data_IF_777251584455
#
_entry.id   IF_777251584455
#
_cell.length_a   1.000
_cell.length_b   1.000
_cell.length_c   1.000
_cell.angle_alpha   90.00
_cell.angle_beta   90.00
_cell.angle_gamma   90.00
#
_symmetry.space_group_name_H-M   'P 1'
#
loop_
_entity.id
_entity.type
_entity.pdbx_description
1 polymer ?
#
# COMPACT_ATOMS: atom_id res chain seq x y z
N UNK A 1 2.81 12.12 14.77
CA UNK A 1 1.53 10.62 14.86
C UNK A 1 1.68 10.05 15.97
N UNK A 2 0.07 9.49 16.70
CA UNK A 2 -0.18 9.21 17.90
C UNK A 2 -0.16 7.27 17.61
N UNK A 3 0.64 6.89 17.60
CA UNK A 3 1.05 4.95 17.45
C UNK A 3 0.08 4.35 17.83
N UNK A 4 -0.59 4.81 18.79
CA UNK A 4 -1.59 4.04 19.75
C UNK A 4 -2.68 3.81 19.04
N UNK A 5 -3.06 4.77 18.39
CA UNK A 5 -4.59 4.81 17.71
C UNK A 5 -4.37 3.91 16.50
N UNK A 6 -3.07 3.11 15.76
CA UNK A 6 -3.29 2.32 15.05
C UNK A 6 -4.00 1.02 15.39
N UNK A 7 -4.15 0.61 14.41
CA UNK A 7 -5.47 -0.53 14.54
C UNK A 7 -5.53 -0.69 13.10
N UNK A 8 -4.62 -1.85 12.04
CA UNK A 8 -4.76 -1.65 10.74
C UNK A 8 -5.87 -2.94 9.99
N UNK A 9 -6.56 -2.41 9.42
CA UNK A 9 -7.69 -3.16 8.29
C UNK A 9 -7.03 -3.40 7.02
N UNK A 10 -6.94 -4.70 7.20
CA UNK A 10 -6.60 -5.17 6.29
C UNK A 10 -7.78 -5.79 5.11
N UNK A 11 -8.14 -4.83 3.63
CA UNK A 11 -9.17 -5.14 2.64
C UNK A 11 -9.27 -5.68 2.34
N UNK A 12 -7.84 -6.09 1.47
CA UNK A 12 -7.29 -6.60 0.17
C UNK A 12 -6.19 -6.92 0.31
N UNK A 13 -5.55 -8.54 -0.13
CA UNK A 13 -4.63 -8.59 0.02
C UNK A 13 -4.34 -9.96 -0.79
N UNK A 14 -3.45 -9.60 -2.05
CA UNK A 14 -2.68 -10.61 -3.13
C UNK A 14 -1.49 -10.71 -3.86
N UNK A 15 -1.15 -11.81 -3.92
CA UNK A 15 0.14 -11.53 -5.36
C UNK A 15 -0.38 -12.05 -6.46
N UNK A 16 0.21 -10.83 -7.52
CA UNK A 16 -0.09 -10.60 -8.56
C UNK A 16 0.84 -10.49 -9.57
N UNK A 17 0.29 -11.51 -10.70
CA UNK A 17 1.29 -11.43 -12.07
C UNK A 17 0.54 -10.72 -13.01
N UNK A 18 1.52 -9.60 -13.89
CA UNK A 18 0.52 -8.53 -14.42
C UNK A 18 1.52 -8.40 -15.91
N UNK A 19 1.12 -9.27 -16.86
CA UNK A 19 1.85 -9.36 -17.75
C UNK A 19 1.59 -8.32 -19.05
N UNK A 20 2.72 -8.03 -19.91
CA UNK A 20 2.84 -6.92 -20.59
C UNK A 20 1.55 -6.90 -21.89
N UNK A 21 1.15 -5.97 -22.92
CA UNK A 21 1.34 -3.96 -22.18
C UNK A 21 0.07 -4.27 -21.29
N UNK A 22 0.17 -3.16 -20.36
CA UNK A 22 -0.72 -3.03 -19.39
C UNK A 22 -1.06 -1.66 -19.02
N UNK A 23 -2.16 -1.16 -18.48
CA UNK A 23 -2.49 0.21 -17.70
C UNK A 23 -3.10 0.13 -17.11
N UNK A 24 -2.90 0.10 -15.88
CA UNK A 24 -3.89 0.59 -14.85
C UNK A 24 -4.27 2.20 -15.22
N UNK A 25 -5.42 2.73 -15.66
CA UNK A 25 -5.51 4.06 -15.48
C UNK A 25 -5.48 5.10 -14.76
N UNK A 26 -5.81 6.45 -15.11
CA UNK A 26 -5.57 7.18 -13.68
C UNK A 26 -6.53 7.00 -12.65
N UNK A 27 -6.18 6.62 -11.90
CA UNK A 27 -7.63 6.59 -10.24
C UNK A 27 -6.49 6.86 -9.02
N UNK A 28 -7.89 7.21 -7.86
CA UNK A 28 -7.23 7.26 -6.18
C UNK A 28 -7.80 6.11 -6.07
N UNK A 29 -6.75 6.30 -4.48
CA UNK A 29 -7.72 4.74 -4.13
C UNK A 29 -8.20 5.38 -2.62
N UNK A 30 -9.10 4.94 -1.64
CA UNK A 30 -9.77 5.17 -0.86
C UNK A 30 -9.10 5.16 0.92
N UNK A 31 -7.97 4.09 0.49
CA UNK A 31 -7.26 3.72 1.48
C UNK A 31 -5.60 3.51 1.17
N UNK A 32 -4.92 3.32 1.94
CA UNK A 32 -3.56 2.67 2.12
C UNK A 32 -3.20 1.60 1.09
N UNK A 33 -2.09 1.44 -0.12
CA UNK A 33 -2.17 0.51 -0.71
C UNK A 33 -0.82 0.50 -0.50
N UNK A 34 0.31 -0.54 -0.32
CA UNK A 34 0.98 -1.18 0.12
C UNK A 34 2.15 -2.57 -1.02
N UNK A 35 2.50 -1.96 -2.11
CA UNK A 35 3.08 -2.72 -2.74
C UNK A 35 4.60 -3.11 -2.80
N UNK A 36 4.91 -4.34 -3.13
CA UNK A 36 6.32 -5.11 -3.35
C UNK A 36 6.76 -5.08 -4.70
N UNK A 37 7.74 -4.83 -5.30
CA UNK A 37 7.80 -5.13 -6.52
C UNK A 37 8.72 -6.25 -6.65
N UNK A 38 8.89 -7.91 -6.95
CA UNK A 38 8.97 -9.03 -6.49
C UNK A 38 10.14 -9.25 -8.05
N UNK A 39 9.14 -8.87 -9.26
CA UNK A 39 9.78 -9.00 -10.51
C UNK A 39 9.48 -8.33 -11.39
N UNK A 40 10.32 -8.26 -12.35
CA UNK A 40 10.02 -7.07 -13.69
C UNK A 40 9.81 -5.72 -12.97
N UNK A 41 9.04 -5.13 -13.38
CA UNK A 41 8.88 -3.63 -13.30
C UNK A 41 7.65 -2.58 -13.45
N UNK A 42 7.29 -1.56 -13.38
CA UNK A 42 6.47 -0.33 -14.30
C UNK A 42 6.52 0.80 -14.16
N UNK A 43 6.10 1.79 -14.51
CA UNK A 43 5.87 2.91 -14.71
C UNK A 43 4.87 3.47 -14.03
N UNK A 44 4.94 4.35 -12.80
CA UNK A 44 4.30 4.96 -11.64
C UNK A 44 4.08 6.66 -11.72
N UNK A 45 3.05 6.76 -12.31
CA UNK A 45 3.02 8.09 -12.54
C UNK A 45 2.11 8.77 -11.28
N UNK A 46 2.85 9.66 -10.96
CA UNK A 46 1.70 9.52 -9.33
C UNK A 46 2.14 11.47 -9.07
N UNK A 47 1.32 12.24 -8.67
CA UNK A 47 1.45 13.76 -8.49
C UNK A 47 2.10 14.35 -9.39
N UNK A 48 2.27 13.80 -10.85
CA UNK A 48 3.07 14.96 -11.74
C UNK A 48 4.56 13.76 -11.51
N UNK A 49 4.59 13.45 -11.26
CA UNK A 49 5.95 12.54 -11.11
C UNK A 49 6.18 10.96 -11.80
N UNK A 50 7.14 10.96 -12.51
CA UNK A 50 7.32 9.35 -13.01
C UNK A 50 8.15 8.69 -12.03
N UNK A 51 7.65 7.27 -12.08
CA UNK A 51 8.92 6.44 -11.27
C UNK A 51 9.30 5.44 -12.70
N UNK A 52 10.46 5.15 -12.17
CA UNK A 52 10.87 3.76 -13.00
C UNK A 52 11.00 2.34 -11.48
N UNK A 53 9.63 1.59 -11.45
CA UNK A 53 9.98 0.90 -9.96
C UNK A 53 10.67 -0.37 -10.94
N UNK A 54 11.55 -0.94 -9.82
CA UNK A 54 11.76 -2.29 -10.38
C UNK A 54 12.11 -2.99 -9.38
N UNK A 55 12.46 -4.32 -9.55
CA UNK A 55 12.60 -5.21 -8.16
C UNK A 55 13.23 -5.09 -7.01
N UNK A 56 12.43 -5.17 -5.79
CA UNK A 56 13.08 -4.64 -4.61
C UNK A 56 12.51 -3.58 -4.07
N UNK A 57 11.92 -2.38 -4.96
CA UNK A 57 10.92 -1.34 -3.90
C UNK A 57 9.69 -1.26 -3.50
N UNK A 58 9.45 -0.54 -2.97
CA UNK A 58 8.22 -0.24 -2.41
C UNK A 58 7.71 0.86 -3.28
N UNK A 59 6.37 0.45 -2.93
CA UNK A 59 5.68 1.62 -3.62
C UNK A 59 4.39 1.92 -2.11
N UNK A 60 4.03 2.62 -1.95
CA UNK A 60 3.39 3.12 -0.41
C UNK A 60 2.46 4.85 -1.69
N UNK A 61 0.97 4.16 -1.24
CA UNK A 61 0.51 5.37 -1.67
C UNK A 61 -0.24 5.42 -0.75
N UNK A 62 -0.95 6.63 -0.54
CA UNK A 62 -1.57 7.02 -0.26
C UNK A 62 -2.83 7.43 -0.03
N UNK A 63 -3.97 7.70 0.62
CA UNK A 63 -5.31 8.27 0.50
C UNK A 63 -5.56 9.25 -0.80
N UNK A 64 -6.18 9.32 -1.53
CA UNK A 64 -7.03 10.01 -2.30
C UNK A 64 -5.91 10.83 -2.97
N UNK A 65 -4.70 10.00 -3.38
CA UNK A 65 -3.50 10.12 -4.22
C UNK A 65 -3.90 9.46 -5.50
N UNK A 66 -4.02 10.55 -6.89
CA UNK A 66 -4.04 10.63 -8.58
C UNK A 66 -3.21 9.86 -8.75
N UNK A 67 -3.25 8.11 -9.24
CA UNK A 67 -2.12 8.13 -9.72
C UNK A 67 -2.37 7.15 -11.21
N UNK A 68 -1.30 6.47 -11.98
CA UNK A 68 -1.37 5.32 -12.83
C UNK A 68 -0.14 4.29 -12.80
N UNK A 69 -0.45 3.26 -13.20
CA UNK A 69 0.58 2.22 -13.57
C UNK A 69 0.67 2.11 -15.31
N UNK A 70 1.58 1.78 -16.00
CA UNK A 70 1.91 1.12 -16.99
C UNK A 70 3.27 0.43 -17.25
N UNK A 71 2.84 -0.25 -18.04
CA UNK A 71 3.92 -1.36 -18.07
C UNK A 71 5.14 -1.31 -18.67
N UNK A 72 6.04 -1.64 -18.54
CA UNK A 72 7.45 -1.64 -19.51
C UNK A 72 7.46 -2.48 -20.41
N UNK A 73 8.27 -1.77 -21.50
CA UNK A 73 8.33 -3.30 -22.39
C UNK A 73 9.08 -4.19 -22.41
N UNK A 74 8.13 -5.39 -22.21
CA UNK A 74 8.69 -6.83 -21.99
C UNK A 74 8.92 -7.41 -20.60
N UNK A 75 8.56 -6.31 -19.56
CA UNK A 75 8.60 -6.60 -18.33
C UNK A 75 7.12 -6.78 -17.77
N UNK A 76 7.17 -8.05 -17.08
CA UNK A 76 5.93 -8.73 -16.33
C UNK A 76 5.96 -7.53 -15.20
N UNK A 77 4.89 -7.20 -14.25
CA UNK A 77 4.92 -6.88 -12.73
C UNK A 77 4.45 -7.87 -12.01
N UNK A 78 5.47 -8.36 -11.14
CA UNK A 78 4.96 -9.04 -10.16
C UNK A 78 5.03 -8.30 -8.93
N UNK A 79 3.49 -8.29 -8.49
CA UNK A 79 3.65 -7.51 -7.59
C UNK A 79 2.53 -8.29 -6.36
N UNK A 80 2.78 -8.47 -4.90
CA UNK A 80 2.51 -9.05 -3.80
C UNK A 80 2.04 -7.26 -3.17
N UNK A 81 0.32 -7.08 -3.11
CA UNK A 81 0.09 -5.67 -2.66
C UNK A 81 -0.85 -6.53 -1.42
N UNK A 82 -0.67 -5.03 -0.58
CA UNK A 82 -2.41 -4.81 0.38
C UNK A 82 -2.85 -3.69 0.27
N UNK A 83 -4.25 -3.60 0.13
CA UNK A 83 -4.90 -2.61 0.56
C UNK A 83 -5.21 -2.37 2.13
N UNK A 84 -5.52 -1.47 3.09
CA UNK A 84 -5.54 -1.38 4.28
C UNK A 84 -5.97 0.04 4.77
N UNK A 85 -6.38 0.01 5.85
CA UNK A 85 -6.79 1.33 6.83
C UNK A 85 -5.90 0.79 7.71
N UNK A 86 -5.12 2.71 8.37
CA UNK A 86 -4.50 2.78 9.26
C UNK A 86 -4.81 2.43 10.51
N UNK A 87 -6.29 3.02 10.92
CA UNK A 87 -7.31 3.06 12.18
C UNK A 87 -8.49 2.27 11.65
N UNK A 88 -8.93 1.43 11.82
CA UNK A 88 -10.44 0.10 12.04
C UNK A 88 -11.47 1.41 12.06
N UNK A 89 -12.47 1.40 11.64
CA UNK A 89 -13.70 2.32 11.75
C UNK A 89 -14.85 1.37 11.45
N UNK A 90 -15.75 1.89 11.95
CA UNK A 90 -17.39 1.57 11.29
C UNK A 90 -17.53 1.16 9.86
N UNK A 91 -16.68 2.05 8.65
CA UNK A 91 -16.61 2.33 7.69
C UNK A 91 -15.82 1.06 6.76
N UNK A 92 -15.08 0.52 7.31
CA UNK A 92 -13.66 -0.30 7.17
C UNK A 92 -14.20 -1.55 6.14
N UNK A 93 -15.45 -2.13 6.48
CA UNK A 93 -15.68 -3.09 5.73
C UNK A 93 -16.43 -2.45 4.43
N UNK A 94 -16.87 -1.02 3.98
CA UNK A 94 -17.86 -0.72 3.21
C UNK A 94 -16.43 -0.68 1.86
N UNK A 95 -15.57 -0.28 2.60
CA UNK A 95 -14.59 0.69 1.29
C UNK A 95 -14.20 -0.62 0.37
N UNK A 96 -14.12 -0.09 -0.65
CA UNK A 96 -14.22 -1.22 -2.15
C UNK A 96 -12.68 -0.44 -2.87
N UNK A 97 -11.82 -1.75 -3.65
CA UNK A 97 -10.87 -0.58 -4.20
C UNK A 97 -11.43 0.20 -5.50
N UNK A 98 -11.28 1.40 -5.65
CA UNK A 98 -11.75 2.29 -6.21
C UNK A 98 -10.70 2.35 -7.53
N UNK A 99 -11.35 2.46 -9.08
CA UNK A 99 -10.84 2.66 -10.40
C UNK A 99 -11.40 4.01 -10.68
N UNK A 100 -11.56 5.01 -10.19
CA UNK A 100 -12.05 5.85 -10.49
C UNK A 100 -10.70 7.23 -10.14
N UNK A 101 -11.20 8.58 -10.50
CA UNK A 101 -10.49 10.02 -10.31
C UNK A 101 -11.51 10.59 -9.57
N UNK A 102 -10.76 11.39 -8.82
CA UNK A 102 -11.23 12.01 -7.43
C UNK A 102 -12.67 12.79 -8.54
N UNK A 103 -12.74 13.30 -9.25
CA UNK A 103 -13.85 14.19 -9.90
C UNK A 103 -14.93 13.40 -10.48
N UNK A 104 -14.66 12.15 -10.43
CA UNK A 104 -15.85 10.53 -10.89
C UNK A 104 -16.38 10.36 -9.81
N UNK A 105 -16.01 10.93 -8.16
CA UNK A 105 -16.34 10.34 -7.13
C UNK A 105 -18.08 10.79 -7.07
N UNK A 106 -18.90 9.84 -6.88
CA UNK A 106 -20.23 11.05 -5.99
C UNK A 106 -20.07 11.29 -4.68
N UNK A 107 -21.11 11.98 -4.00
CA UNK A 107 -20.69 12.69 -2.77
C UNK A 107 -20.37 11.26 -2.19
N UNK A 108 -21.33 10.39 -2.26
CA UNK A 108 -21.30 8.91 -0.96
C UNK A 108 -19.66 8.59 -1.06
N UNK A 109 -19.26 8.25 -2.15
CA UNK A 109 -17.80 7.53 -2.38
C UNK A 109 -16.28 8.41 -1.78
N UNK A 110 -17.17 10.14 -1.94
CA UNK A 110 -16.26 10.48 -1.26
C UNK A 110 -15.93 10.28 0.14
N UNK A 111 -16.73 9.92 1.26
CA UNK A 111 -17.10 9.89 2.24
C UNK A 111 -16.22 8.93 2.65
N UNK A 112 -16.10 8.09 1.57
CA UNK A 112 -15.27 6.61 2.24
C UNK A 112 -13.92 6.63 2.12
N UNK A 113 -13.13 7.62 1.34
CA UNK A 113 -11.90 8.25 1.47
C UNK A 113 -11.70 8.39 2.97
N UNK A 114 -10.36 7.98 3.16
CA UNK A 114 -9.63 7.46 4.48
C UNK A 114 -8.49 8.99 4.92
N UNK A 115 -8.96 9.52 5.26
CA UNK A 115 -7.80 10.79 6.28
C UNK A 115 -6.60 10.32 6.05
N UNK A 116 -5.82 10.68 5.40
CA UNK A 116 -3.97 10.84 5.91
C UNK A 116 -3.63 10.69 7.32
N UNK A 117 -3.39 10.41 7.84
CA UNK A 117 -2.72 10.64 9.37
C UNK A 117 -1.64 10.56 9.63
N UNK A 118 -0.41 10.11 8.68
CA UNK A 118 1.17 9.97 8.64
C UNK A 118 1.35 11.59 8.81
N UNK A 119 2.03 12.06 9.44
CA UNK A 119 2.68 13.01 9.57
C UNK A 119 4.13 13.65 9.49
N UNK A 120 4.24 12.75 9.27
CA UNK A 120 5.56 13.07 8.44
C UNK A 120 6.01 12.10 6.53
N UNK A 121 7.07 12.70 6.45
CA UNK A 121 7.61 12.38 5.01
C UNK A 121 8.22 10.64 4.53
N UNK A 122 6.66 10.16 3.77
CA UNK A 122 7.46 8.92 3.37
C UNK A 122 7.72 8.51 1.62
N UNK A 123 8.37 8.55 0.95
CA UNK A 123 8.58 8.43 -0.42
C UNK A 123 7.82 7.32 -0.91
N UNK A 124 7.05 8.04 -2.20
CA UNK A 124 6.12 7.29 -2.34
C UNK A 124 6.63 5.53 -3.37
N UNK A 125 7.99 5.74 -3.37
CA UNK A 125 9.07 4.51 -3.65
C UNK A 125 9.99 4.74 -3.19
N UNK A 126 11.12 3.41 -2.70
CA UNK A 126 11.74 3.55 -1.83
C UNK A 126 12.54 1.86 -2.00
N UNK A 127 13.52 1.97 -1.52
CA UNK A 127 14.04 0.05 -1.10
C UNK A 127 14.03 0.35 0.00
N UNK A 128 13.70 -0.93 0.95
CA UNK A 128 13.40 -0.79 2.25
C UNK A 128 15.03 -1.88 2.52
N UNK A 129 16.00 -1.34 3.66
CA UNK A 129 16.84 -1.98 4.32
C UNK A 129 17.29 -3.49 4.07
N UNK A 130 15.97 -3.77 4.14
CA UNK A 130 16.38 -5.36 3.67
C UNK A 130 15.37 -5.93 3.02
N UNK A 131 14.77 -5.87 1.87
CA UNK A 131 14.17 -6.05 0.26
C UNK A 131 13.38 -7.89 0.92
N UNK A 132 14.51 -8.44 0.78
CA UNK A 132 13.86 -10.40 1.37
C UNK A 132 13.39 -10.48 2.85
N UNK A 133 13.68 -9.63 3.78
CA UNK A 133 12.67 -9.69 5.07
C UNK A 133 11.15 -8.58 5.15
N UNK A 134 11.16 -7.72 4.02
CA UNK A 134 10.08 -6.85 3.97
C UNK A 134 8.78 -7.90 3.41
N UNK A 135 9.51 -7.93 1.80
CA UNK A 135 8.78 -9.22 0.92
C UNK A 135 8.35 -10.65 2.14
N UNK A 136 8.91 -11.05 2.76
CA UNK A 136 8.89 -12.02 3.41
C UNK A 136 7.26 -12.14 4.39
N UNK A 137 7.34 -10.63 5.04
CA UNK A 137 6.15 -10.38 6.36
C UNK A 137 5.30 -10.33 5.38
N UNK A 138 5.18 -9.35 4.16
CA UNK A 138 4.46 -9.33 3.34
C UNK A 138 3.70 -10.08 2.69
N UNK A 139 4.18 -11.32 2.53
CA UNK A 139 3.60 -12.49 1.96
C UNK A 139 2.83 -13.03 3.44
N UNK A 140 3.37 -13.20 4.40
CA UNK A 140 2.18 -13.63 5.54
C UNK A 140 1.41 -12.92 5.92
N UNK A 141 0.84 -11.33 5.57
CA UNK A 141 -0.32 -11.07 5.66
C UNK A 141 -1.00 -11.86 4.07
N UNK A 142 -0.42 -11.65 3.27
CA UNK A 142 -1.24 -12.13 2.07
C UNK A 142 -1.44 -13.86 2.07
N UNK A 143 -0.87 -14.36 2.61
CA UNK A 143 -1.66 -16.09 2.86
C UNK A 143 -2.54 -16.29 4.44
N UNK A 144 -2.50 -15.38 4.98
CA UNK A 144 -3.38 -15.39 6.41
C UNK A 144 -4.43 -14.77 5.78
N UNK A 145 -4.16 -13.28 5.12
CA UNK A 145 -5.78 -13.02 4.43
C UNK A 145 -6.33 -14.05 3.28
N UNK A 146 -5.41 -14.80 2.50
CA UNK A 146 -6.36 -15.67 1.85
C UNK A 146 -6.92 -17.08 2.32
N UNK A 147 -5.97 -17.13 3.33
CA UNK A 147 -6.49 -18.71 4.13
C UNK A 147 -8.14 -18.34 4.70
N UNK A 148 -8.24 -17.33 5.45
CA UNK A 148 -8.89 -16.65 6.64
C UNK A 148 -9.50 -17.73 7.21
N UNK A 149 -8.59 -18.19 7.71
CA UNK A 149 -8.90 -19.23 9.33
C UNK A 149 -9.80 -18.48 10.41
N UNK A 150 -9.99 -19.34 11.36
CA UNK A 150 -10.52 -18.57 12.50
C UNK A 150 -9.22 -17.70 13.25
N UNK A 151 -9.95 -16.07 13.65
CA UNK A 151 -8.97 -15.04 14.02
C UNK A 151 -7.71 -14.61 13.01
N UNK A 152 -7.74 -14.86 11.45
CA UNK A 152 -7.19 -14.30 10.93
C UNK A 152 -7.43 -12.58 10.81
N UNK A 153 -7.98 -12.17 11.19
CA UNK A 153 -7.63 -10.58 11.21
C UNK A 153 -7.13 -10.10 12.45
N UNK A 154 -6.88 -10.65 13.20
CA UNK A 154 -6.36 -10.46 14.26
C UNK A 154 -4.58 -10.43 13.97
N UNK A 155 -4.53 -11.68 13.51
CA UNK A 155 -2.83 -11.97 12.76
C UNK A 155 -2.67 -11.52 11.85
N UNK A 156 -2.85 -11.18 10.94
CA UNK A 156 -3.17 -9.75 9.87
C UNK A 156 -2.59 -8.68 9.81
N UNK A 157 -3.62 -8.00 11.17
CA UNK A 157 -3.79 -7.09 12.22
C UNK A 157 -1.96 -6.85 12.72
N UNK A 158 -1.94 -8.09 13.66
CA UNK A 158 -0.24 -8.24 13.96
C UNK A 158 0.93 -8.20 13.27
N UNK A 159 0.73 -8.57 11.87
CA UNK A 159 1.59 -8.73 10.49
C UNK A 159 1.66 -7.03 10.33
N UNK A 160 0.57 -6.48 9.71
CA UNK A 160 0.25 -5.14 9.33
C UNK A 160 1.29 -4.26 10.35
N UNK A 161 0.97 -4.22 11.99
CA UNK A 161 1.69 -3.34 12.71
C UNK A 161 3.27 -3.71 12.54
N UNK A 162 3.68 -4.98 11.83
CA UNK A 162 5.14 -5.11 11.98
C UNK A 162 5.48 -4.28 10.70
N UNK A 163 4.90 -4.71 9.44
CA UNK A 163 5.25 -4.24 8.48
C UNK A 163 5.38 -2.67 8.59
N UNK A 164 4.33 -1.96 9.09
CA UNK A 164 4.03 -0.38 9.51
C UNK A 164 5.61 0.24 10.12
N UNK A 165 5.49 -0.73 11.09
CA UNK A 165 7.16 -0.28 12.01
C UNK A 165 8.51 -0.65 10.97
N UNK A 166 8.43 -0.98 9.87
CA UNK A 166 9.67 -1.61 9.20
C UNK A 166 9.41 -0.13 8.10
N UNK A 167 8.40 0.18 7.79
CA UNK A 167 8.05 1.51 7.18
C UNK A 167 8.27 2.66 7.72
N UNK A 168 7.94 2.82 8.76
CA UNK A 168 7.83 4.29 10.03
C UNK A 168 9.13 4.30 10.75
N UNK A 169 10.04 3.46 10.95
CA UNK A 169 10.83 3.52 11.61
C UNK A 169 11.92 4.01 10.40
N UNK A 170 11.88 3.42 9.26
CA UNK A 170 12.88 3.87 7.66
C UNK A 170 12.88 5.41 8.03
N UNK A 171 11.85 5.94 7.66
CA UNK A 171 11.13 7.33 7.51
C UNK A 171 10.97 8.67 8.84
N UNK A 172 10.86 7.71 10.18
CA UNK A 172 10.89 8.76 11.19
C UNK A 172 12.43 9.38 11.80
N UNK A 173 12.34 10.36 11.35
CA UNK A 173 13.72 10.76 11.89
C UNK A 173 13.45 11.35 13.25
N UNK A 174 12.20 11.59 13.79
CA UNK A 174 12.60 12.37 15.25
C UNK A 174 12.85 11.27 16.00
N UNK A 175 13.57 10.42 15.82
CA UNK A 175 14.76 9.30 16.49
C UNK A 175 15.91 9.76 16.91
N UNK A 176 16.83 10.80 15.83
CA UNK A 176 17.95 10.63 16.02
C UNK A 176 18.43 12.38 17.00
N UNK A 177 17.57 12.46 17.81
CA UNK A 177 18.07 13.60 18.66
C UNK A 177 18.08 13.18 19.93
N UNK A 178 17.60 12.05 20.34
CA UNK A 178 17.81 11.56 21.92
C UNK A 178 19.82 10.94 22.12
N UNK A 179 20.40 11.07 21.20
CA UNK A 179 21.87 10.86 22.06
C UNK A 179 22.30 12.27 23.11
#
# INVERSE_FOLDING_TARGET
MDYNILSPYVRFALYSVIEPPFTVGWRIIFDYELIFVDGGGCRLTINGTEYLCKKGDVIFIKPNVEHRFDSLPGSSFIQPHVHFDLCTDNKSESVYICYKTYSELTERERELVRKDIIDFDIPTVFTPESPSYFRAQLLEVIELFKRREPFYQLLTKQKMLGLLYLVFSHFDKSKETCG
#
